data_IF_049570178625
#
_entry.id   IF_049570178625
#
_cell.length_a   1.000
_cell.length_b   1.000
_cell.length_c   1.000
_cell.angle_alpha   90.00
_cell.angle_beta   90.00
_cell.angle_gamma   90.00
#
_symmetry.space_group_name_H-M   'P 1'
#
loop_
_entity.id
_entity.type
_entity.pdbx_description
1 polymer ?
#
# COMPACT_ATOMS: atom_id res chain seq x y z
N UNK A 1 43.12 -31.29 -18.51
CA UNK A 1 43.32 -30.09 -18.25
C UNK A 1 42.30 -29.77 -17.23
N UNK A 2 42.59 -28.74 -16.14
CA UNK A 2 41.73 -28.73 -14.67
C UNK A 2 42.82 -30.02 -14.15
N UNK A 3 42.95 -29.50 -12.97
CA UNK A 3 42.23 -29.30 -11.78
C UNK A 3 42.98 -28.68 -10.82
N UNK A 4 41.74 -27.51 -9.54
CA UNK A 4 41.97 -27.65 -8.06
C UNK A 4 43.18 -27.37 -7.25
N UNK A 5 43.36 -26.06 -6.74
CA UNK A 5 44.44 -26.09 -5.40
C UNK A 5 43.29 -25.97 -4.78
N UNK A 6 43.58 -26.67 -3.39
CA UNK A 6 42.79 -27.23 -2.21
C UNK A 6 43.29 -26.56 -1.07
N UNK A 7 42.83 -26.00 0.67
CA UNK A 7 43.02 -26.19 1.41
C UNK A 7 44.41 -26.28 2.05
N UNK A 8 44.87 -26.29 3.12
CA UNK A 8 44.73 -26.42 4.67
C UNK A 8 45.81 -25.47 5.42
N UNK A 9 45.35 -24.94 6.68
CA UNK A 9 45.76 -25.27 7.85
C UNK A 9 46.67 -25.39 8.27
N UNK A 10 47.60 -24.27 9.99
CA UNK A 10 48.50 -24.63 10.39
C UNK A 10 49.69 -24.15 10.55
N UNK A 11 50.53 -23.19 11.64
CA UNK A 11 50.76 -24.06 13.12
C UNK A 11 51.21 -22.68 13.55
N UNK A 12 50.93 -22.79 14.88
CA UNK A 12 51.51 -21.90 16.27
C UNK A 12 53.01 -22.65 16.56
N UNK A 13 53.61 -22.78 17.98
CA UNK A 13 53.78 -21.80 18.96
C UNK A 13 55.07 -21.50 19.00
N UNK A 14 55.49 -20.90 20.81
CA UNK A 14 56.42 -20.78 21.72
C UNK A 14 57.36 -19.62 21.73
N UNK A 15 56.82 -19.43 23.28
CA UNK A 15 58.42 -19.11 24.46
C UNK A 15 59.37 -18.11 23.92
N UNK A 16 59.63 -17.21 25.30
CA UNK A 16 59.34 -16.90 26.68
C UNK A 16 60.78 -16.30 27.25
N UNK A 17 60.53 -15.00 28.07
CA UNK A 17 61.75 -15.08 29.12
C UNK A 17 60.99 -14.13 30.03
N UNK A 18 61.08 -14.38 31.04
CA UNK A 18 61.16 -13.36 32.34
C UNK A 18 61.99 -13.63 33.38
N UNK A 19 62.72 -12.30 33.30
CA UNK A 19 63.55 -12.34 34.48
C UNK A 19 62.85 -11.13 35.76
N UNK A 20 62.97 -10.98 37.26
CA UNK A 20 62.58 -10.93 38.40
C UNK A 20 63.38 -10.27 39.08
N UNK A 21 63.07 -9.43 39.92
CA UNK A 21 62.92 -8.31 41.33
C UNK A 21 64.39 -7.76 41.16
N UNK A 22 64.18 -6.36 42.12
CA UNK A 22 64.62 -6.52 43.27
C UNK A 22 63.81 -5.31 43.78
N UNK A 23 63.40 -5.41 45.43
CA UNK A 23 62.87 -4.23 46.01
C UNK A 23 63.95 -3.15 46.59
N UNK A 24 63.48 -2.22 47.54
CA UNK A 24 62.91 -1.30 48.29
C UNK A 24 62.99 0.34 48.47
N UNK A 25 62.29 0.32 49.35
CA UNK A 25 62.15 1.91 50.17
C UNK A 25 60.76 2.81 49.66
N UNK A 26 60.34 3.05 50.42
CA UNK A 26 59.05 4.51 50.33
C UNK A 26 59.88 5.16 50.74
N UNK A 27 58.76 6.55 49.50
CA UNK A 27 58.51 7.53 50.19
C UNK A 27 57.23 8.27 50.14
N UNK A 28 56.45 8.85 50.93
CA UNK A 28 55.07 9.02 50.86
C UNK A 28 55.60 10.80 50.59
N UNK A 29 55.30 11.48 49.41
CA UNK A 29 55.26 12.99 49.09
C UNK A 29 53.48 13.47 49.31
N UNK A 30 53.71 14.48 50.17
CA UNK A 30 52.28 15.01 50.62
C UNK A 30 51.05 15.20 49.63
N UNK A 31 49.86 15.13 50.33
CA UNK A 31 48.94 16.39 49.51
C UNK A 31 48.50 17.67 49.55
N UNK A 32 48.90 17.90 47.81
CA UNK A 32 48.34 18.71 47.48
C UNK A 32 46.81 19.50 47.14
N UNK A 33 46.86 20.59 48.16
CA UNK A 33 45.20 21.05 48.15
C UNK A 33 44.37 21.19 46.81
N UNK A 34 43.07 20.85 47.18
CA UNK A 34 42.32 20.57 45.87
C UNK A 34 41.45 22.05 46.07
N UNK A 35 41.76 22.55 44.52
CA UNK A 35 41.04 23.79 44.02
C UNK A 35 39.69 23.78 44.14
N UNK A 36 38.63 24.21 44.16
CA UNK A 36 37.53 24.36 43.96
C UNK A 36 36.94 24.72 42.78
N UNK A 37 36.18 23.56 42.07
CA UNK A 37 36.06 23.12 40.47
C UNK A 37 34.66 24.14 40.28
N UNK A 38 34.63 25.03 39.29
CA UNK A 38 33.90 25.69 38.43
C UNK A 38 32.86 24.62 38.46
N UNK A 39 31.62 25.13 38.14
CA UNK A 39 30.68 24.34 37.55
C UNK A 39 30.33 24.35 35.90
N UNK A 40 31.01 23.49 35.22
CA UNK A 40 30.64 23.68 33.88
C UNK A 40 29.01 23.70 33.52
N UNK A 41 29.25 24.88 32.53
CA UNK A 41 27.48 24.80 31.93
C UNK A 41 28.10 23.74 31.03
N UNK A 42 26.64 23.08 30.94
CA UNK A 42 26.29 21.74 29.76
C UNK A 42 25.84 22.57 28.63
N UNK A 43 26.23 21.79 27.70
CA UNK A 43 26.23 22.19 26.29
C UNK A 43 24.77 22.24 25.78
N UNK A 44 24.22 22.80 24.84
CA UNK A 44 22.55 22.37 24.00
C UNK A 44 22.83 21.20 23.48
N UNK A 45 21.29 19.95 24.06
CA UNK A 45 21.38 18.90 23.28
C UNK A 45 21.45 19.21 21.71
N UNK A 46 21.54 18.65 20.64
CA UNK A 46 21.02 19.02 19.50
C UNK A 46 19.73 18.85 18.93
N UNK A 47 19.44 19.76 18.30
CA UNK A 47 17.75 20.00 18.00
C UNK A 47 17.38 18.74 17.21
N UNK A 48 16.74 17.88 17.64
CA UNK A 48 16.07 16.80 17.04
C UNK A 48 15.49 17.52 15.46
N UNK A 49 15.84 16.05 14.63
CA UNK A 49 15.31 16.84 13.02
C UNK A 49 13.55 17.04 12.82
N UNK A 50 13.43 17.74 12.32
CA UNK A 50 11.63 18.14 12.37
C UNK A 50 11.23 16.79 11.32
N UNK A 51 10.13 16.36 11.61
CA UNK A 51 9.49 15.63 11.26
C UNK A 51 9.47 15.41 10.09
N UNK A 52 9.26 14.85 9.11
CA UNK A 52 9.42 14.53 7.43
C UNK A 52 7.81 14.72 6.87
N UNK A 53 7.53 15.67 6.34
CA UNK A 53 6.57 16.14 5.40
C UNK A 53 5.86 14.86 4.96
N UNK A 54 4.48 14.18 4.89
CA UNK A 54 3.72 13.60 4.74
C UNK A 54 3.89 13.11 3.37
N UNK A 55 4.38 11.71 2.96
CA UNK A 55 4.62 11.37 1.54
C UNK A 55 2.85 11.74 0.67
N UNK A 56 3.04 12.23 -0.67
CA UNK A 56 1.87 12.06 -1.44
C UNK A 56 0.93 11.17 -1.44
N UNK A 57 -0.08 11.25 -1.56
CA UNK A 57 -0.83 9.64 -1.50
C UNK A 57 -1.57 9.06 -2.17
N UNK A 58 -1.51 7.83 -3.11
CA UNK A 58 -1.74 7.38 -4.22
C UNK A 58 -3.93 7.15 -3.54
N UNK A 59 -4.31 7.51 -4.93
CA UNK A 59 -6.13 7.04 -4.65
C UNK A 59 -6.38 6.17 -5.96
N UNK A 60 -7.37 5.37 -5.63
CA UNK A 60 -7.91 4.75 -7.03
C UNK A 60 -9.22 5.77 -7.59
N UNK A 61 -8.59 6.24 -8.69
CA UNK A 61 -9.79 7.32 -9.43
C UNK A 61 -11.10 6.44 -9.90
N UNK A 62 -10.86 5.70 -10.15
CA UNK A 62 -11.47 4.40 -11.03
C UNK A 62 -10.76 2.76 -11.38
N UNK A 63 -12.23 2.01 -11.40
CA UNK A 63 -11.59 0.71 -11.84
C UNK A 63 -12.60 0.50 -13.42
N UNK A 64 -11.83 -0.23 -13.77
CA UNK A 64 -12.06 -0.63 -15.38
C UNK A 64 -11.79 -2.14 -15.46
N UNK A 65 -12.16 -3.15 -15.28
CA UNK A 65 -12.32 -4.63 -15.19
C UNK A 65 -11.02 -4.40 -14.61
N UNK A 66 -9.77 -5.28 -15.26
CA UNK A 66 -8.56 -5.69 -14.87
C UNK A 66 -7.26 -4.51 -14.55
N UNK A 67 -8.04 -3.14 -15.12
CA UNK A 67 -7.23 -2.54 -14.87
C UNK A 67 -8.03 -1.41 -13.88
N UNK A 68 -7.11 -0.45 -13.68
CA UNK A 68 -7.26 1.20 -12.47
C UNK A 68 -6.72 2.23 -12.67
N UNK A 69 -7.59 3.57 -12.51
CA UNK A 69 -6.57 4.52 -13.06
C UNK A 69 -6.35 5.09 -11.40
N UNK A 70 -4.82 5.02 -11.27
CA UNK A 70 -4.26 5.70 -9.84
C UNK A 70 -3.92 7.05 -9.82
N UNK A 71 -4.97 8.17 -9.30
CA UNK A 71 -3.90 9.56 -9.18
C UNK A 71 -3.08 9.75 -7.52
N UNK A 72 -2.48 10.20 -7.69
CA UNK A 72 -1.75 11.01 -6.50
C UNK A 72 -2.27 12.49 -6.29
N UNK A 73 -2.61 12.30 -5.08
CA UNK A 73 -2.87 13.46 -4.07
C UNK A 73 -1.81 14.11 -4.03
N UNK A 74 -0.98 15.60 -4.42
CA UNK A 74 -0.56 16.79 -3.96
C UNK A 74 -0.98 17.33 -2.51
N UNK A 75 -0.26 17.13 -1.25
CA UNK A 75 -1.22 17.85 0.12
C UNK A 75 -1.52 19.24 -0.19
N UNK A 76 -2.19 19.39 -0.52
CA UNK A 76 -3.11 21.01 -0.69
C UNK A 76 -2.44 22.02 -1.94
N UNK A 77 -2.27 21.64 -2.76
CA UNK A 77 -1.68 22.65 -4.20
C UNK A 77 -2.78 22.03 -4.95
N UNK A 78 -3.82 23.05 -5.20
CA UNK A 78 -4.90 22.97 -6.20
C UNK A 78 -4.42 22.93 -7.63
N UNK A 79 -3.68 23.54 -7.66
CA UNK A 79 -2.84 24.14 -9.30
C UNK A 79 -1.49 23.21 -9.71
N UNK A 80 -1.10 22.12 -8.83
CA UNK A 80 -0.42 20.82 -9.64
C UNK A 80 -1.48 19.88 -10.43
N UNK A 81 -1.43 19.84 -11.97
CA UNK A 81 -1.87 18.65 -12.38
C UNK A 81 -2.06 17.47 -11.39
N UNK A 82 -3.03 16.84 -11.09
CA UNK A 82 -3.00 15.08 -10.73
C UNK A 82 -2.31 14.20 -11.41
N UNK A 83 -1.24 13.59 -10.98
CA UNK A 83 -0.22 12.39 -11.61
C UNK A 83 -1.26 11.36 -11.56
N UNK A 84 -1.81 11.45 -12.63
CA UNK A 84 -2.83 10.13 -12.71
C UNK A 84 -2.23 8.87 -13.65
N UNK A 85 -2.13 7.80 -13.22
CA UNK A 85 -1.43 6.20 -14.91
C UNK A 85 -2.65 5.12 -14.45
N UNK A 86 -2.63 4.45 -15.08
CA UNK A 86 -3.03 3.51 -15.25
C UNK A 86 -2.21 2.16 -14.68
N UNK A 87 -2.91 1.29 -13.52
CA UNK A 87 -2.14 -0.11 -13.55
C UNK A 87 -3.09 -0.93 -13.70
N UNK A 88 -2.33 -2.48 -13.70
CA UNK A 88 -3.26 -3.66 -14.16
C UNK A 88 -2.73 -4.11 -12.77
N UNK A 89 -2.05 -4.08 -12.04
CA UNK A 89 -1.91 -5.02 -10.51
C UNK A 89 -1.62 -3.26 -9.67
N UNK A 90 -2.84 -3.03 -9.13
CA UNK A 90 -2.77 -1.86 -7.91
C UNK A 90 -1.57 -1.39 -7.48
N UNK A 91 -0.96 -2.34 -7.15
CA UNK A 91 -0.01 -2.65 -6.08
C UNK A 91 1.50 -3.59 -6.66
N UNK A 92 1.91 -2.67 -8.27
CA UNK A 92 2.74 -3.33 -8.88
C UNK A 92 4.40 -4.05 -7.97
N UNK A 93 4.70 -3.42 -6.75
CA UNK A 93 5.65 -3.25 -6.66
C UNK A 93 5.91 -4.65 -5.32
N UNK A 94 4.43 -5.58 -5.43
CA UNK A 94 4.24 -6.54 -4.52
C UNK A 94 4.73 -7.70 -5.84
N UNK A 95 6.42 -8.03 -4.97
CA UNK A 95 7.05 -9.16 -5.87
C UNK A 95 6.07 -10.89 -6.22
N UNK A 96 4.96 -10.76 -5.61
CA UNK A 96 4.36 -12.16 -5.54
C UNK A 96 2.90 -11.57 -6.85
N UNK A 97 2.93 -10.76 -7.18
CA UNK A 97 1.85 -9.84 -7.88
C UNK A 97 2.43 -9.83 -9.27
N UNK A 98 4.35 -10.30 -9.60
CA UNK A 98 4.22 -9.50 -10.63
C UNK A 98 4.52 -10.56 -12.04
N UNK A 99 4.63 -10.45 -13.40
CA UNK A 99 4.76 -9.20 -13.44
C UNK A 99 3.63 -7.83 -13.35
N UNK A 100 3.51 -6.79 -13.30
CA UNK A 100 2.76 -5.79 -13.23
C UNK A 100 3.57 -4.46 -14.74
N UNK A 101 2.08 -3.65 -14.77
CA UNK A 101 2.62 -2.70 -15.76
C UNK A 101 1.95 -1.32 -15.47
N UNK A 102 2.80 -0.27 -15.19
CA UNK A 102 2.36 1.32 -15.27
C UNK A 102 2.14 1.76 -16.72
N UNK A 103 1.34 2.20 -16.43
CA UNK A 103 0.80 3.36 -17.81
C UNK A 103 0.69 4.50 -17.13
N UNK A 104 1.54 5.73 -17.95
CA UNK A 104 1.03 6.99 -17.34
C UNK A 104 1.45 8.09 -17.87
N UNK A 105 1.40 9.39 -17.78
CA UNK A 105 2.55 10.59 -18.53
C UNK A 105 3.76 10.62 -17.77
N UNK A 106 4.98 10.61 -18.50
CA UNK A 106 6.18 10.88 -17.90
C UNK A 106 6.10 12.65 -18.61
N UNK A 107 7.25 13.37 -17.93
CA UNK A 107 7.90 14.67 -18.61
C UNK A 107 9.30 13.90 -18.70
N UNK A 108 9.66 14.61 -20.13
CA UNK A 108 10.93 14.51 -20.67
C UNK A 108 11.94 15.59 -19.51
N UNK A 109 13.21 15.57 -20.04
CA UNK A 109 14.12 16.56 -19.66
C UNK A 109 14.05 17.76 -20.37
N UNK A 110 13.32 18.54 -21.31
CA UNK A 110 13.08 19.04 -21.88
C UNK A 110 11.47 19.81 -21.88
N UNK A 111 10.69 18.97 -20.97
CA UNK A 111 9.59 19.39 -20.56
C UNK A 111 8.13 18.97 -21.45
N UNK A 112 8.66 17.94 -22.08
CA UNK A 112 7.75 17.19 -22.75
C UNK A 112 7.29 16.45 -22.20
N UNK A 113 5.55 16.67 -21.97
CA UNK A 113 4.92 15.39 -21.73
C UNK A 113 4.63 14.28 -22.83
N UNK A 114 4.90 13.01 -22.15
CA UNK A 114 4.45 11.77 -23.01
C UNK A 114 4.06 11.13 -22.07
N UNK A 115 3.16 10.08 -23.05
CA UNK A 115 2.36 8.61 -22.53
C UNK A 115 3.53 7.67 -22.72
N UNK A 116 4.04 6.86 -21.30
CA UNK A 116 5.31 6.34 -21.59
C UNK A 116 4.16 5.08 -21.03
N UNK A 117 4.86 3.68 -20.82
CA UNK A 117 4.81 2.52 -20.15
C UNK A 117 6.12 2.22 -19.30
N UNK A 118 5.89 1.58 -18.43
CA UNK A 118 6.70 0.62 -17.34
C UNK A 118 6.30 -0.59 -17.08
N UNK A 119 7.10 -1.80 -16.74
CA UNK A 119 6.64 -2.99 -16.38
C UNK A 119 7.57 -3.01 -14.95
N UNK A 120 6.98 -3.99 -13.97
CA UNK A 120 7.89 -4.35 -13.41
C UNK A 120 7.42 -5.70 -13.18
N UNK A 121 8.79 -6.48 -13.18
CA UNK A 121 9.26 -8.19 -13.55
C UNK A 121 9.35 -8.75 -11.71
N UNK A 122 9.68 -9.84 -11.63
CA UNK A 122 10.00 -10.51 -10.90
C UNK A 122 11.29 -10.70 -10.16
N UNK A 123 11.72 -10.19 -8.91
CA UNK A 123 13.03 -10.37 -8.79
C UNK A 123 14.07 -11.21 -9.41
N UNK A 124 13.70 -12.44 -9.48
CA UNK A 124 14.36 -13.57 -10.41
C UNK A 124 14.64 -13.31 -11.56
N UNK A 125 14.08 -11.99 -12.26
CA UNK A 125 14.74 -11.92 -13.69
C UNK A 125 16.20 -11.85 -13.84
N UNK A 126 16.29 -12.44 -15.01
CA UNK A 126 17.42 -12.00 -16.21
C UNK A 126 17.80 -10.63 -16.63
N UNK A 127 18.22 -9.67 -15.54
CA UNK A 127 18.31 -7.97 -16.51
C UNK A 127 18.96 -8.04 -17.97
N UNK A 128 20.26 -9.00 -17.61
CA UNK A 128 20.82 -8.78 -18.87
C UNK A 128 20.39 -9.31 -20.41
N UNK A 129 19.06 -10.40 -20.14
CA UNK A 129 18.38 -10.77 -21.45
C UNK A 129 17.37 -9.80 -21.83
N UNK A 130 17.04 -8.60 -20.73
CA UNK A 130 16.09 -8.15 -21.46
C UNK A 130 14.78 -8.56 -21.26
N UNK A 131 13.96 -7.83 -21.97
CA UNK A 131 12.26 -8.34 -21.82
C UNK A 131 11.63 -8.24 -23.55
N UNK A 132 10.76 -8.60 -23.87
CA UNK A 132 9.97 -8.84 -25.09
C UNK A 132 8.37 -8.58 -24.54
N UNK A 133 7.85 -7.66 -25.68
CA UNK A 133 6.84 -7.30 -25.26
C UNK A 133 5.84 -7.46 -26.92
N UNK A 134 4.79 -8.44 -26.66
CA UNK A 134 4.00 -8.28 -27.92
C UNK A 134 2.37 -8.19 -27.62
N UNK A 135 1.41 -7.97 -28.15
CA UNK A 135 0.23 -8.12 -27.87
C UNK A 135 -0.42 -9.20 -29.05
N UNK A 136 -1.54 -10.07 -28.55
CA UNK A 136 -2.41 -11.20 -29.46
C UNK A 136 -0.90 -12.20 -29.94
N UNK A 137 -1.17 -12.68 -31.30
CA UNK A 137 -0.18 -13.28 -31.79
C UNK A 137 1.05 -13.09 -33.31
N UNK A 138 1.18 -11.20 -32.81
CA UNK A 138 1.92 -10.87 -33.29
C UNK A 138 2.88 -10.96 -32.93
N UNK A 139 4.38 -11.20 -34.05
CA UNK A 139 5.75 -10.85 -33.58
C UNK A 139 5.65 -9.71 -32.56
N UNK A 140 6.75 -9.59 -31.31
CA UNK A 140 6.80 -8.80 -30.63
C UNK A 140 6.93 -7.38 -31.15
N UNK A 141 6.90 -6.67 -30.37
CA UNK A 141 6.36 -4.81 -31.30
C UNK A 141 7.38 -4.71 -30.80
N UNK A 142 8.06 -4.73 -28.97
CA UNK A 142 9.09 -3.88 -28.49
C UNK A 142 10.10 -4.92 -28.09
N UNK A 143 11.46 -4.49 -28.14
CA UNK A 143 12.34 -5.40 -26.90
C UNK A 143 12.85 -4.44 -26.26
N UNK A 144 12.87 -4.86 -24.64
CA UNK A 144 13.42 -2.90 -23.90
C UNK A 144 14.42 -3.98 -23.10
N UNK A 145 14.74 -3.02 -22.52
CA UNK A 145 15.99 -3.11 -21.72
C UNK A 145 15.42 -3.40 -19.84
N UNK A 146 15.94 -3.56 -18.93
CA UNK A 146 15.64 -4.00 -17.46
C UNK A 146 16.92 -3.18 -16.64
N UNK A 147 16.87 -1.86 -16.51
CA UNK A 147 18.35 -1.11 -15.86
C UNK A 147 18.24 -2.08 -14.78
N UNK A 148 17.70 -1.81 -13.72
CA UNK A 148 17.75 -2.37 -12.57
C UNK A 148 16.80 -3.64 -11.89
N UNK A 149 17.41 -4.37 -10.98
CA UNK A 149 16.85 -5.05 -10.19
C UNK A 149 17.53 -5.31 -8.65
N UNK A 150 16.26 -5.05 -8.00
CA UNK A 150 16.46 -5.37 -6.51
C UNK A 150 15.51 -6.25 -5.75
N UNK A 151 15.36 -6.74 -4.45
CA UNK A 151 14.70 -7.61 -4.12
C UNK A 151 13.18 -7.58 -4.01
N UNK A 152 12.62 -6.63 -4.57
CA UNK A 152 11.35 -6.28 -4.76
C UNK A 152 10.81 -6.72 -6.15
N UNK A 153 11.26 -6.42 -7.58
CA UNK A 153 11.38 -6.44 -8.33
C UNK A 153 12.60 -5.84 -9.12
N UNK A 154 12.62 -6.08 -10.55
CA UNK A 154 13.02 -5.67 -11.51
C UNK A 154 11.87 -4.73 -12.27
N UNK A 155 12.75 -3.77 -12.89
CA UNK A 155 12.40 -2.22 -13.58
C UNK A 155 12.22 -2.41 -14.56
N UNK A 156 11.84 -2.23 -15.68
CA UNK A 156 11.93 -2.04 -16.88
C UNK A 156 12.24 -0.57 -17.27
N UNK A 157 13.43 -0.04 -18.10
CA UNK A 157 13.48 1.42 -18.70
C UNK A 157 12.15 2.27 -18.59
N UNK A 158 11.28 3.47 -18.49
CA UNK A 158 10.30 3.57 -19.27
C UNK A 158 10.29 3.74 -20.60
N UNK A 159 9.59 3.33 -21.28
CA UNK A 159 9.34 3.40 -22.89
C UNK A 159 8.33 4.36 -23.26
N UNK A 160 8.47 5.17 -24.29
CA UNK A 160 6.83 6.18 -25.27
C UNK A 160 6.38 5.17 -25.25
N UNK A 161 5.19 5.21 -25.34
CA UNK A 161 3.66 4.55 -25.94
C UNK A 161 3.18 5.00 -27.32
N UNK A 162 3.93 4.66 -28.04
CA UNK A 162 3.12 5.33 -29.38
C UNK A 162 1.42 5.18 -29.58
N UNK A 163 0.99 6.50 -30.21
CA UNK A 163 -0.49 6.03 -30.48
C UNK A 163 -0.98 5.12 -30.87
N UNK A 164 -0.38 4.35 -31.89
CA UNK A 164 0.01 2.76 -32.71
C UNK A 164 -0.22 1.91 -32.22
N UNK A 165 0.66 1.84 -30.82
CA UNK A 165 0.56 0.78 -29.67
C UNK A 165 -0.70 0.85 -28.70
N UNK A 166 -0.87 2.26 -28.52
CA UNK A 166 -2.22 1.87 -27.99
C UNK A 166 -3.40 1.15 -28.26
N UNK A 167 -3.43 1.77 -29.73
CA UNK A 167 -4.68 1.70 -30.80
C UNK A 167 -4.61 -0.11 -30.43
N UNK A 168 -3.00 -0.53 -30.38
CA UNK A 168 -3.17 -2.07 -30.74
C UNK A 168 -3.59 -2.93 -29.33
N UNK A 169 -3.51 -1.91 -28.40
CA UNK A 169 -3.76 -2.77 -27.13
C UNK A 169 -5.05 -2.45 -26.94
N UNK A 170 -5.78 -1.35 -27.40
CA UNK A 170 -7.37 -1.12 -27.10
C UNK A 170 -8.13 -2.20 -27.98
N UNK A 171 -7.70 -2.90 -28.96
CA UNK A 171 -7.94 -3.68 -30.08
C UNK A 171 -7.62 -5.47 -29.52
N UNK A 172 -6.61 -5.48 -28.69
CA UNK A 172 -6.02 -6.82 -28.23
C UNK A 172 -7.01 -7.05 -26.84
N UNK A 173 -6.96 -8.23 -27.12
CA UNK A 173 -7.45 -9.15 -25.42
C UNK A 173 -6.11 -9.12 -24.43
N UNK A 174 -5.19 -8.97 -24.71
CA UNK A 174 -3.56 -9.89 -23.89
C UNK A 174 -2.98 -9.08 -24.58
N UNK A 175 -2.06 -8.90 -23.67
CA UNK A 175 0.05 -8.12 -24.33
C UNK A 175 0.68 -9.47 -23.24
N UNK A 176 1.32 -10.07 -24.05
CA UNK A 176 2.59 -10.97 -23.45
C UNK A 176 3.51 -9.82 -23.42
N UNK A 177 3.96 -10.52 -22.07
CA UNK A 177 5.38 -10.21 -21.40
C UNK A 177 6.57 -11.50 -21.21
N UNK A 178 7.26 -11.17 -22.20
CA UNK A 178 8.43 -12.07 -22.29
C UNK A 178 9.62 -11.90 -21.89
N UNK A 179 10.32 -12.60 -20.62
CA UNK A 179 11.89 -12.54 -19.82
C UNK A 179 12.30 -13.90 -19.67
N UNK A 180 13.28 -13.40 -19.28
CA UNK A 180 13.79 -14.76 -18.64
C UNK A 180 14.29 -14.72 -16.92
N UNK A 181 14.54 -15.67 -16.54
CA UNK A 181 14.71 -15.95 -15.37
C UNK A 181 16.27 -16.29 -14.95
N UNK A 182 17.13 -15.92 -13.86
CA UNK A 182 18.33 -16.00 -13.70
C UNK A 182 18.43 -17.21 -13.25
N UNK A 183 19.58 -17.99 -14.43
CA UNK A 183 19.72 -19.40 -14.15
C UNK A 183 18.80 -20.06 -15.05
N UNK A 184 18.49 -19.56 -16.51
CA UNK A 184 18.09 -20.05 -17.60
C UNK A 184 16.28 -20.38 -17.66
N UNK A 185 15.58 -19.97 -18.30
CA UNK A 185 14.53 -19.99 -18.05
C UNK A 185 13.75 -18.94 -18.96
N UNK A 186 13.13 -18.82 -20.19
CA UNK A 186 12.45 -18.03 -21.18
C UNK A 186 10.93 -18.21 -20.52
N UNK A 187 10.51 -17.71 -20.00
CA UNK A 187 9.09 -17.33 -19.30
C UNK A 187 7.86 -15.91 -20.54
N UNK A 188 6.67 -16.30 -20.40
CA UNK A 188 5.60 -15.66 -20.67
C UNK A 188 4.62 -15.26 -20.40
N UNK A 189 4.29 -13.97 -19.21
CA UNK A 189 3.51 -13.69 -18.70
C UNK A 189 2.10 -13.13 -19.85
N UNK A 190 0.88 -13.30 -19.31
CA UNK A 190 -0.02 -12.74 -20.10
C UNK A 190 -0.51 -11.62 -19.19
N UNK A 191 -0.72 -9.91 -19.41
CA UNK A 191 -1.45 -9.09 -18.79
C UNK A 191 -2.70 -8.96 -19.46
N UNK A 192 -4.15 -9.41 -19.15
CA UNK A 192 -5.00 -8.92 -19.34
C UNK A 192 -5.24 -7.74 -20.19
N UNK A 193 -5.77 -7.32 -21.30
CA UNK A 193 -6.30 -5.70 -21.64
C UNK A 193 -7.52 -5.80 -21.23
N UNK A 194 -8.32 -6.71 -21.13
CA UNK A 194 -9.73 -6.64 -20.23
C UNK A 194 -9.90 -4.88 -19.69
N UNK A 195 -10.84 -3.99 -20.51
CA UNK A 195 -11.05 -2.72 -19.64
C UNK A 195 -10.01 -1.65 -19.64
N UNK A 196 -8.90 -1.73 -20.63
CA UNK A 196 -7.46 -1.02 -20.92
C UNK A 196 -8.48 -0.28 -21.34
N UNK A 197 -9.14 -0.28 -22.63
CA UNK A 197 -9.18 0.95 -23.27
C UNK A 197 -10.67 1.99 -23.03
N UNK A 198 -11.40 2.01 -21.73
CA UNK A 198 -12.26 2.23 -21.07
C UNK A 198 -11.06 3.09 -19.69
N UNK A 199 -10.29 2.51 -19.38
CA UNK A 199 -9.64 2.53 -18.36
C UNK A 199 -8.28 4.23 -19.14
N UNK A 200 -7.86 3.99 -20.44
CA UNK A 200 -6.84 4.95 -21.00
C UNK A 200 -7.97 5.78 -21.07
N UNK A 201 -8.77 5.78 -21.93
CA UNK A 201 -10.37 7.01 -22.20
C UNK A 201 -10.43 7.87 -20.77
N UNK A 202 -10.67 7.54 -19.61
CA UNK A 202 -10.45 7.87 -18.39
C UNK A 202 -9.13 8.70 -18.03
N UNK A 203 -8.41 7.82 -17.82
CA UNK A 203 -7.22 8.75 -17.76
C UNK A 203 -6.86 10.09 -18.95
N UNK A 204 -7.11 9.51 -19.91
CA UNK A 204 -6.86 10.93 -21.03
C UNK A 204 -7.74 11.97 -21.00
N UNK A 205 -9.01 11.49 -20.76
CA UNK A 205 -10.33 12.90 -20.26
C UNK A 205 -9.95 13.44 -18.84
N UNK A 206 -8.85 13.16 -18.12
CA UNK A 206 -8.96 13.83 -16.65
C UNK A 206 -9.98 13.27 -15.62
N UNK A 207 -10.67 12.10 -16.41
CA UNK A 207 -12.22 11.20 -15.51
C UNK A 207 -12.76 11.91 -15.46
N UNK A 208 -14.48 11.78 -15.37
CA UNK A 208 -14.97 10.39 -15.72
C UNK A 208 -15.27 10.36 -17.35
N UNK A 209 -16.43 9.15 -17.35
CA UNK A 209 -17.37 8.11 -16.92
C UNK A 209 -17.47 6.16 -16.10
N UNK A 210 -17.94 5.86 -15.86
CA UNK A 210 -17.72 4.40 -15.65
C UNK A 210 -19.65 4.03 -16.20
N UNK A 211 -19.42 3.22 -17.36
CA UNK A 211 -20.61 2.40 -17.96
C UNK A 211 -19.77 0.91 -18.22
N UNK A 212 -20.18 0.12 -17.06
CA UNK A 212 -20.43 -1.47 -17.80
C UNK A 212 -18.93 -1.88 -17.46
N UNK A 213 -18.76 -2.43 -15.63
CA UNK A 213 -17.93 -3.58 -15.62
C UNK A 213 -19.08 -4.30 -13.99
N UNK A 214 -19.86 -4.86 -13.96
CA UNK A 214 -20.50 -5.73 -13.24
C UNK A 214 -19.84 -7.01 -12.37
N UNK A 215 -19.45 -7.11 -11.01
CA UNK A 215 -18.99 -8.67 -10.58
C UNK A 215 -17.00 -7.86 -9.74
N UNK A 216 -17.36 -8.52 -8.97
CA UNK A 216 -17.73 -8.99 -7.74
C UNK A 216 -16.62 -8.63 -6.66
N UNK A 217 -16.85 -7.83 -5.41
CA UNK A 217 -16.84 -7.86 -4.69
C UNK A 217 -18.05 -7.36 -3.26
N UNK A 218 -18.97 -8.76 -2.74
CA UNK A 218 -20.10 -8.97 -2.81
C UNK A 218 -20.50 -6.96 -1.86
N UNK A 219 -21.54 -6.46 -2.71
CA UNK A 219 -21.82 -5.21 -2.25
C UNK A 219 -22.31 -4.25 -3.15
N UNK A 220 -23.57 -3.43 -3.46
CA UNK A 220 -23.49 -2.62 -4.90
C UNK A 220 -22.59 -1.62 -4.94
N UNK A 221 -22.17 -1.33 -6.08
CA UNK A 221 -21.23 -0.82 -7.53
C UNK A 221 -21.69 0.91 -6.17
N UNK A 222 -20.99 1.28 -4.93
CA UNK A 222 -21.31 2.27 -4.35
C UNK A 222 -19.96 3.54 -5.09
N UNK A 223 -20.48 4.26 -5.63
CA UNK A 223 -19.67 5.49 -6.08
C UNK A 223 -19.12 6.60 -5.23
N UNK A 224 -18.13 7.20 -5.23
CA UNK A 224 -17.76 8.17 -4.34
C UNK A 224 -18.63 9.20 -4.47
N UNK A 225 -18.92 10.35 -2.93
CA UNK A 225 -20.00 10.95 -3.25
C UNK A 225 -19.16 12.52 -2.56
N UNK A 226 -18.40 12.09 -1.06
CA UNK A 226 -17.83 12.99 -0.15
C UNK A 226 -16.63 12.65 0.08
N UNK A 227 -15.77 13.59 0.96
CA UNK A 227 -14.30 13.36 1.49
C UNK A 227 -15.10 14.20 2.72
N UNK A 228 -14.83 13.28 3.97
CA UNK A 228 -14.48 14.36 5.19
C UNK A 228 -13.06 14.12 5.92
N UNK A 229 -12.37 14.65 5.90
CA UNK A 229 -10.79 14.06 6.25
C UNK A 229 -10.30 12.84 5.65
N UNK A 230 -10.25 11.94 6.78
CA UNK A 230 -10.26 10.76 6.86
C UNK A 230 -10.70 9.73 6.46
N UNK A 231 -12.01 10.36 6.36
CA UNK A 231 -13.52 9.50 5.78
C UNK A 231 -13.86 9.90 4.41
N UNK A 232 -14.24 8.64 4.27
CA UNK A 232 -14.80 9.09 2.60
C UNK A 232 -16.18 8.10 2.45
N UNK A 233 -17.30 8.63 1.45
CA UNK A 233 -18.82 8.35 1.88
C UNK A 233 -18.84 8.15 0.52
N UNK A 234 -19.41 6.66 -0.27
CA UNK A 234 -19.77 5.83 -0.81
C UNK A 234 -21.20 5.34 -0.98
N UNK A 235 -21.81 5.54 -1.80
CA UNK A 235 -23.38 5.82 -2.11
C UNK A 235 -23.68 4.39 -3.48
N UNK A 236 -24.23 3.71 -3.40
CA UNK A 236 -24.80 2.70 -4.50
C UNK A 236 -26.02 2.27 -4.14
N UNK A 237 -26.32 1.75 -5.65
CA UNK A 237 -27.69 0.87 -5.25
C UNK A 237 -27.46 -0.80 -5.23
N UNK A 238 -28.18 -1.66 -4.53
CA UNK A 238 -27.66 -3.01 -4.40
C UNK A 238 -28.04 -3.65 -6.36
N UNK A 239 -29.44 -3.11 -7.19
CA UNK A 239 -29.09 -3.15 -8.19
C UNK A 239 -29.58 -2.17 -9.05
N UNK A 240 -29.00 -1.97 -10.15
CA UNK A 240 -29.18 -0.80 -10.74
C UNK A 240 -30.59 -0.21 -11.30
N UNK A 241 -31.15 -0.96 -10.15
CA UNK A 241 -32.85 -0.53 -10.54
C UNK A 241 -32.78 1.15 -9.65
N UNK A 242 -34.00 1.86 -10.41
CA UNK A 242 -33.77 3.46 -9.96
C UNK A 242 -35.00 3.84 -8.29
N UNK A 243 -36.12 2.56 -8.36
CA UNK A 243 -36.86 2.39 -7.50
C UNK A 243 -35.94 1.83 -6.22
N UNK A 244 -34.77 1.26 -6.10
CA UNK A 244 -34.04 0.89 -5.37
C UNK A 244 -33.14 1.95 -4.29
N UNK A 245 -33.57 1.80 -2.80
CA UNK A 245 -32.96 2.94 -2.29
C UNK A 245 -31.14 2.74 -2.46
N UNK A 246 -30.97 4.07 -2.39
CA UNK A 246 -29.32 3.99 -2.68
C UNK A 246 -29.01 3.83 -1.08
N UNK A 247 -27.80 2.62 -0.75
CA UNK A 247 -27.26 2.66 0.15
C UNK A 247 -25.81 3.46 -0.21
N UNK A 248 -25.53 4.47 0.96
CA UNK A 248 -24.32 4.84 1.28
C UNK A 248 -23.96 4.42 2.93
N UNK A 249 -22.70 4.71 2.97
CA UNK A 249 -21.64 4.29 3.78
C UNK A 249 -20.67 5.17 3.62
N UNK A 250 -19.92 5.69 4.93
CA UNK A 250 -18.42 5.94 5.39
C UNK A 250 -17.69 4.68 5.14
N UNK A 251 -16.52 4.57 4.75
CA UNK A 251 -14.99 4.22 4.78
C UNK A 251 -13.74 4.72 4.81
N UNK A 252 -12.89 4.08 5.71
CA UNK A 252 -11.37 4.63 5.74
C UNK A 252 -10.84 2.97 5.68
N UNK A 253 -9.78 3.24 4.51
CA UNK A 253 -8.64 2.02 4.14
C UNK A 253 -7.35 2.09 5.01
N UNK A 254 -7.27 1.56 5.79
CA UNK A 254 -5.44 1.51 6.49
C UNK A 254 -4.73 0.54 5.51
N UNK A 255 -3.79 1.59 5.14
CA UNK A 255 -2.30 1.26 4.45
C UNK A 255 -1.79 0.35 5.20
N UNK A 256 -0.75 -0.75 5.00
CA UNK A 256 0.14 -1.36 5.71
C UNK A 256 1.44 -0.07 5.87
N UNK A 257 2.17 0.20 6.44
CA UNK A 257 3.13 1.10 7.15
C UNK A 257 4.49 0.88 6.51
N UNK A 258 4.28 -0.53 6.17
CA UNK A 258 5.58 -1.48 5.43
C UNK A 258 5.58 -1.75 4.00
N UNK A 259 4.36 -1.87 2.76
CA UNK A 259 3.58 -2.89 2.57
C UNK A 259 2.74 -2.04 1.26
N UNK A 260 2.32 -0.86 1.71
CA UNK A 260 1.43 -0.08 0.63
C UNK A 260 0.40 -0.98 0.13
N UNK A 261 -0.24 -2.12 1.12
CA UNK A 261 -1.36 -2.66 0.58
C UNK A 261 -2.35 -2.28 1.65
N UNK A 262 -3.44 -2.42 1.55
CA UNK A 262 -4.64 -2.22 2.46
C UNK A 262 -4.29 -3.14 3.07
N UNK A 263 -4.05 -2.74 4.35
CA UNK A 263 -4.42 -3.74 5.79
C UNK A 263 -5.13 -4.14 6.33
N UNK A 264 -6.46 -2.90 6.22
CA UNK A 264 -8.05 -2.98 6.45
C UNK A 264 -8.50 -1.57 6.25
N UNK A 265 -10.11 -2.18 5.70
CA UNK A 265 -11.39 -0.83 5.93
C UNK A 265 -11.77 -1.17 7.25
N UNK A 266 -12.37 0.05 7.22
CA UNK A 266 -13.84 0.24 8.30
C UNK A 266 -15.06 0.81 7.42
N UNK A 267 -15.84 0.02 7.50
CA UNK A 267 -17.33 0.25 7.14
C UNK A 267 -18.08 0.74 7.90
N UNK A 268 -19.05 2.00 7.83
CA UNK A 268 -20.24 2.60 8.63
C UNK A 268 -21.08 2.81 7.95
N UNK A 269 -22.33 2.11 7.99
CA UNK A 269 -23.43 2.34 7.51
C UNK A 269 -24.89 2.10 8.51
N UNK A 270 -26.19 2.82 7.90
CA UNK A 270 -27.15 2.49 8.97
C UNK A 270 -27.70 1.12 8.27
N UNK A 271 -27.51 0.40 8.86
CA UNK A 271 -28.53 -0.84 8.12
C UNK A 271 -30.07 -0.95 8.13
N UNK A 272 -30.68 -1.31 7.90
CA UNK A 272 -32.06 -1.64 7.40
C UNK A 272 -32.64 -2.24 8.40
N UNK A 273 -33.58 -1.66 8.87
CA UNK A 273 -34.55 -1.35 10.05
C UNK A 273 -35.63 -3.27 9.63
N UNK A 274 -35.05 -3.83 10.82
CA UNK A 274 -36.31 -4.80 10.92
C UNK A 274 -37.51 -4.26 11.23
N UNK A 275 -38.38 -4.96 10.80
CA UNK A 275 -39.96 -4.43 10.72
C UNK A 275 -40.31 -3.34 11.87
N UNK A 276 -40.42 -1.86 11.22
CA UNK A 276 -40.86 -1.27 12.40
C UNK A 276 -40.01 -0.65 13.16
N UNK A 277 -39.01 -1.16 12.91
CA UNK A 277 -37.47 -0.31 13.83
C UNK A 277 -36.66 0.84 13.32
N UNK A 278 -35.99 1.43 14.40
CA UNK A 278 -34.93 2.39 14.15
C UNK A 278 -34.02 2.22 13.28
N UNK A 279 -32.93 2.78 12.69
CA UNK A 279 -32.14 2.65 11.48
C UNK A 279 -31.00 2.77 12.29
N UNK A 280 -30.36 1.25 12.90
CA UNK A 280 -29.34 0.91 13.84
C UNK A 280 -27.59 1.52 13.09
N UNK A 281 -27.01 2.33 13.64
CA UNK A 281 -25.38 2.35 13.13
C UNK A 281 -24.99 0.82 13.01
N UNK A 282 -24.52 0.58 12.00
CA UNK A 282 -23.36 -1.28 11.99
C UNK A 282 -22.20 -0.61 11.06
N UNK A 283 -21.22 -0.93 12.23
CA UNK A 283 -19.59 -1.08 11.84
C UNK A 283 -19.44 -2.47 11.06
N UNK A 284 -18.67 -2.09 10.05
CA UNK A 284 -18.14 -3.27 9.31
C UNK A 284 -16.32 -3.34 8.88
N UNK A 285 -15.47 -4.50 10.00
CA UNK A 285 -14.01 -4.14 9.29
C UNK A 285 -13.90 -5.19 8.41
N UNK A 286 -12.99 -5.08 7.49
CA UNK A 286 -12.85 -5.69 6.23
C UNK A 286 -11.06 -5.62 6.45
N UNK A 287 -10.89 -7.02 7.32
CA UNK A 287 -9.65 -7.80 7.01
C UNK A 287 -9.21 -8.47 5.75
N UNK A 288 -7.96 -8.59 5.51
CA UNK A 288 -7.30 -9.27 4.53
C UNK A 288 -7.74 -11.01 4.82
N UNK A 289 -8.03 -11.71 3.88
CA UNK A 289 -8.06 -13.59 3.75
C UNK A 289 -7.17 -14.06 4.86
N UNK A 290 -6.24 -13.45 4.94
CA UNK A 290 -4.71 -14.20 6.29
C UNK A 290 -4.92 -13.86 7.53
N UNK A 291 -6.19 -13.43 7.54
CA UNK A 291 -6.87 -13.07 9.11
C UNK A 291 -7.02 -14.46 9.59
N UNK A 292 -6.91 -14.70 10.54
CA UNK A 292 -7.54 -16.03 11.72
C UNK A 292 -8.41 -15.48 12.38
N UNK A 293 -9.63 -16.26 11.80
CA UNK A 293 -11.22 -15.91 12.37
C UNK A 293 -11.10 -16.20 13.59
N UNK A 294 -10.28 -17.49 14.34
CA UNK A 294 -10.76 -17.99 15.29
C UNK A 294 -10.21 -16.99 16.81
N UNK A 295 -9.11 -16.10 16.14
CA UNK A 295 -8.37 -15.04 17.53
C UNK A 295 -9.31 -13.68 17.18
N UNK A 296 -10.25 -13.60 16.59
CA UNK A 296 -11.70 -12.08 16.43
C UNK A 296 -10.28 -11.10 16.21
N UNK A 297 -10.63 -9.96 16.98
CA UNK A 297 -10.30 -8.31 16.83
C UNK A 297 -10.62 -7.88 18.18
N UNK A 298 -9.84 -6.75 18.32
CA UNK A 298 -9.58 -5.82 19.52
C UNK A 298 -10.00 -4.66 18.79
N UNK A 299 -10.49 -3.62 19.69
CA UNK A 299 -10.66 -2.23 19.25
C UNK A 299 -10.02 -1.14 20.60
N UNK A 300 -9.76 -0.29 20.36
CA UNK A 300 -9.21 0.90 21.44
C UNK A 300 -9.32 2.36 20.34
N UNK A 301 -9.82 3.25 21.34
CA UNK A 301 -9.70 4.76 20.75
C UNK A 301 -8.89 5.48 21.95
N UNK A 302 -7.90 6.05 21.48
CA UNK A 302 -6.53 6.70 21.91
C UNK A 302 -6.46 5.87 23.03
N UNK A 303 -6.12 4.88 22.76
CA UNK A 303 -4.99 3.67 23.21
C UNK A 303 -6.02 2.94 25.19
N UNK A 304 -7.00 3.05 24.66
CA UNK A 304 -7.96 2.96 25.77
C UNK A 304 -8.64 1.31 25.30
N UNK A 305 -9.07 0.31 25.58
CA UNK A 305 -9.41 -0.91 25.20
C UNK A 305 -11.81 -0.55 25.10
N UNK A 306 -12.10 -0.58 23.81
CA UNK A 306 -13.60 0.03 23.79
C UNK A 306 -14.71 -1.32 23.98
N UNK A 307 -13.58 -2.07 22.79
CA UNK A 307 -14.35 -3.60 22.58
C UNK A 307 -13.42 -4.50 21.87
N UNK A 308 -13.99 -5.83 21.83
CA UNK A 308 -13.56 -7.11 21.22
C UNK A 308 -14.60 -8.31 20.46
N UNK A 309 -14.50 -8.24 19.80
CA UNK A 309 -15.79 -9.39 19.06
C UNK A 309 -15.06 -10.73 17.79
N UNK A 310 -15.67 -11.49 17.35
CA UNK A 310 -15.46 -12.30 16.38
C UNK A 310 -15.47 -11.53 15.42
N UNK A 311 -14.80 -12.21 14.42
CA UNK A 311 -14.53 -12.54 12.89
C UNK A 311 -15.61 -12.98 12.30
N UNK A 312 -17.23 -12.93 11.66
CA UNK A 312 -17.96 -13.86 11.40
C UNK A 312 -17.86 -14.76 10.57
N UNK A 313 -16.95 -13.83 9.20
CA UNK A 313 -17.07 -14.79 7.57
C UNK A 313 -15.85 -14.53 7.31
N UNK A 314 -14.81 -15.53 6.93
CA UNK A 314 -13.94 -15.32 5.90
C UNK A 314 -13.98 -15.90 4.53
N UNK A 315 -13.45 -15.30 3.53
CA UNK A 315 -13.68 -15.83 2.22
C UNK A 315 -12.86 -15.82 1.47
N UNK A 316 -11.88 -15.81 0.25
CA UNK A 316 -11.15 -15.53 -0.44
C UNK A 316 -10.77 -14.10 -0.74
N UNK A 317 -11.48 -13.62 -0.86
CA UNK A 317 -11.38 -12.06 -0.62
C UNK A 317 -11.03 -11.68 0.68
N UNK A 318 -11.85 -11.32 1.62
CA UNK A 318 -11.33 -10.75 2.81
C UNK A 318 -12.09 -11.68 3.66
N UNK A 319 -12.01 -10.94 5.10
CA UNK A 319 -12.15 -11.56 6.37
C UNK A 319 -13.24 -10.36 6.98
N UNK A 320 -14.33 -10.77 7.38
CA UNK A 320 -15.54 -9.38 7.52
C UNK A 320 -15.63 -9.78 8.65
N UNK A 321 -16.48 -8.58 9.54
CA UNK A 321 -17.41 -8.61 11.19
C UNK A 321 -18.67 -7.94 10.51
N UNK A 322 -19.25 -7.76 11.34
CA UNK A 322 -20.91 -7.18 11.34
C UNK A 322 -21.05 -7.12 12.75
N UNK A 323 -20.97 -6.01 12.68
CA UNK A 323 -21.62 -5.09 14.59
C UNK A 323 -22.09 -3.94 14.52
N UNK A 324 -23.58 -4.31 15.04
CA UNK A 324 -24.25 -2.96 15.45
C UNK A 324 -23.17 -1.80 16.42
N UNK A 325 -22.83 -0.85 16.35
CA UNK A 325 -21.99 -0.12 16.95
C UNK A 325 -23.37 0.74 18.11
N UNK A 326 -22.86 0.23 19.39
CA UNK A 326 -23.46 0.86 20.70
C UNK A 326 -23.25 2.27 20.48
N UNK A 327 -24.53 3.48 21.36
CA UNK A 327 -23.78 4.27 21.80
C UNK A 327 -22.67 5.15 21.94
N UNK A 328 -22.48 4.22 23.07
CA UNK A 328 -21.19 4.71 23.70
C UNK A 328 -19.71 4.63 22.84
N UNK A 329 -20.20 3.49 21.56
CA UNK A 329 -18.66 3.61 20.62
C UNK A 329 -18.61 4.66 19.80
N UNK A 330 -20.07 5.08 19.49
CA UNK A 330 -20.44 6.20 18.31
C UNK A 330 -19.57 7.90 19.30
N UNK A 331 -20.07 7.44 20.80
CA UNK A 331 -19.86 8.82 21.31
C UNK A 331 -18.09 8.84 21.54
N UNK A 332 -17.48 7.93 21.85
CA UNK A 332 -15.97 8.01 21.99
C UNK A 332 -15.54 7.95 20.64
N UNK A 333 -16.22 7.23 19.54
CA UNK A 333 -15.18 7.99 18.18
C UNK A 333 -15.60 9.22 17.63
N UNK A 334 -16.46 9.83 18.70
CA UNK A 334 -17.17 11.25 18.15
C UNK A 334 -16.14 12.10 18.96
N UNK A 335 -15.53 11.90 20.48
CA UNK A 335 -14.75 12.56 20.86
C UNK A 335 -12.89 12.13 20.55
N UNK A 336 -12.75 11.28 20.03
CA UNK A 336 -11.64 10.10 19.89
C UNK A 336 -10.13 10.78 18.72
N UNK A 337 -9.16 10.89 18.51
CA UNK A 337 -8.30 11.55 17.60
C UNK A 337 -8.41 10.07 16.86
N UNK A 338 -8.07 8.77 17.30
CA UNK A 338 -7.36 7.73 16.46
C UNK A 338 -8.59 6.28 17.44
N UNK A 339 -8.50 5.03 16.27
CA UNK A 339 -9.39 3.96 16.73
C UNK A 339 -7.44 3.17 16.33
N UNK A 340 -7.53 2.61 17.05
CA UNK A 340 -6.94 1.38 16.75
C UNK A 340 -7.45 -0.32 16.78
N UNK A 341 -7.29 -1.25 15.73
CA UNK A 341 -7.81 -2.29 15.65
C UNK A 341 -6.65 -3.29 15.80
N UNK A 342 -6.79 -4.41 16.56
CA UNK A 342 -6.00 -5.36 16.76
C UNK A 342 -6.41 -6.45 16.44
N UNK A 343 -5.80 -7.33 15.42
CA UNK A 343 -6.15 -8.65 15.14
C UNK A 343 -5.19 -9.65 15.02
N UNK A 344 -5.23 -10.73 14.20
CA UNK A 344 -3.95 -11.62 14.15
C UNK A 344 -3.99 -12.12 12.83
N UNK A 345 -3.28 -12.23 12.13
CA UNK A 345 -2.86 -13.11 10.77
C UNK A 345 -1.86 -14.11 10.77
N UNK A 346 -1.41 -14.78 10.05
CA UNK A 346 -0.93 -16.16 9.57
C UNK A 346 0.33 -15.96 10.66
N UNK A 347 1.00 -14.82 10.06
CA UNK A 347 2.36 -14.17 10.42
C UNK A 347 2.50 -13.47 12.03
N UNK A 348 1.41 -13.30 12.46
CA UNK A 348 1.19 -12.77 13.72
C UNK A 348 0.30 -11.59 14.04
N UNK A 349 0.22 -11.11 15.22
CA UNK A 349 -0.07 -10.03 15.50
C UNK A 349 -0.02 -8.90 14.96
N UNK A 350 -0.99 -7.93 14.72
CA UNK A 350 -1.26 -6.58 13.76
C UNK A 350 -2.26 -5.51 14.26
N UNK A 351 -1.69 -4.46 14.17
CA UNK A 351 -2.92 -3.43 14.51
C UNK A 351 -2.85 -2.18 13.66
N UNK A 352 -3.84 -2.11 13.11
CA UNK A 352 -4.32 -1.04 12.09
C UNK A 352 -5.06 0.42 12.74
N UNK A 353 -3.99 1.47 12.70
CA UNK A 353 -4.56 2.71 13.19
C UNK A 353 -5.14 3.67 11.85
N UNK A 354 -6.62 3.52 12.72
CA UNK A 354 -7.41 4.48 11.96
C UNK A 354 -7.39 5.81 12.40
N UNK A 355 -7.94 6.97 11.63
CA UNK A 355 -8.04 8.67 12.09
C UNK A 355 -9.29 8.79 12.31
N UNK A 356 -9.98 9.08 13.78
CA UNK A 356 -10.84 9.28 13.75
C UNK A 356 -11.24 10.76 13.77
N UNK A 357 -10.70 11.83 12.41
CA UNK A 357 -10.63 12.81 11.86
C UNK A 357 -11.68 12.97 10.80
N UNK A 358 -12.78 14.05 10.51
CA UNK A 358 -13.58 14.01 10.10
C UNK A 358 -15.03 13.23 10.50
N UNK A 359 -14.66 12.02 11.36
CA UNK A 359 -16.06 10.90 11.20
C UNK A 359 -16.93 11.63 11.70
N UNK A 360 -17.37 12.41 12.91
CA UNK A 360 -18.03 13.07 13.40
C UNK A 360 -18.75 13.73 12.20
N UNK A 361 -18.47 14.83 11.13
CA UNK A 361 -19.10 15.14 10.68
C UNK A 361 -19.16 14.43 9.11
N UNK A 362 -18.48 13.18 8.49
CA UNK A 362 -19.02 12.28 7.80
C UNK A 362 -20.52 11.94 8.28
N UNK A 363 -20.70 11.08 9.73
CA UNK A 363 -21.58 10.61 10.51
C UNK A 363 -22.50 11.75 10.56
N UNK A 364 -22.41 12.50 10.29
CA UNK A 364 -23.58 13.53 10.34
C UNK A 364 -24.01 13.21 9.11
N UNK A 365 -23.55 13.66 7.99
CA UNK A 365 -23.73 13.47 6.52
C UNK A 365 -24.22 12.18 6.42
N UNK A 366 -24.08 11.53 7.11
CA UNK A 366 -24.55 9.99 6.25
C UNK A 366 -26.09 9.68 6.89
N UNK A 367 -26.43 10.45 7.92
CA UNK A 367 -27.82 10.60 8.87
C UNK A 367 -28.81 11.25 7.92
N UNK A 368 -27.81 11.79 7.13
CA UNK A 368 -29.11 12.59 6.26
C UNK A 368 -29.54 11.89 4.70
N UNK A 369 -28.95 11.09 4.50
CA UNK A 369 -29.46 10.24 3.37
C UNK A 369 -30.65 9.80 3.34
N UNK A 370 -31.37 10.16 2.86
CA UNK A 370 -32.76 9.26 2.76
C UNK A 370 -32.67 8.01 2.52
N UNK A 371 -32.88 7.03 3.28
CA UNK A 371 -33.28 5.35 3.10
C UNK A 371 -34.48 5.64 2.14
#
# INVERSE_FOLDING_TARGET
MVPVMLKAFRHAPLTALAIVCLAASGWTPARAGEAPAQPTQAAPAPAQPAPAAPAARPRVAGRFKDWAVICIDDDGKPDTPEECYLNDVPNAQDADKLPAVVIGYATTDKGQRLLAIRFYLPPATDKDAGFRLSIGDKQAIQNGEIPSCDARACETRVMPLPSEIVDTMKRGSTMTLGYTLKGGGATTSPISLSGFTAAFNALAQGVPPPAAAAAESGGPQAKFRQKYDSWVMLCGRPDNNPATPEICYLEQTVMSAKQGQALMAARIRYAAPKEGGERKLALQFLFPPATMQAAGFQVMIDDKPVMQGPIVKCDKAVCATAMVMPPELIDLMKKGTKMSVAFTLDRGKTTADLSLKGFTAGLDALGQVKS
#
